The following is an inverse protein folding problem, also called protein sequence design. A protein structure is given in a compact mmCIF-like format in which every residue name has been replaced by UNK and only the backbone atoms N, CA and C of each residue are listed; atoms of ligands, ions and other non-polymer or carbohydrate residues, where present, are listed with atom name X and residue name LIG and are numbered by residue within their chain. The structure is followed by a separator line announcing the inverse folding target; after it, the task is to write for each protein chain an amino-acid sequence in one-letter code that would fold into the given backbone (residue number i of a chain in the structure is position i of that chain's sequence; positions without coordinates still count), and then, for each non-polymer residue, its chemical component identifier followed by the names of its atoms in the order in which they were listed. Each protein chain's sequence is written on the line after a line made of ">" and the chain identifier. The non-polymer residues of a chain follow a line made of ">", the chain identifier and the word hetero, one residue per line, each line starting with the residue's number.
data_IF_476769250518
#
_entry.id   IF_476769250518
#
_cell.length_a   1.000
_cell.length_b   1.000
_cell.length_c   1.000
_cell.angle_alpha   90.00
_cell.angle_beta   90.00
_cell.angle_gamma   90.00
#
_symmetry.space_group_name_H-M   'P 1'
#
loop_
_entity.id
_entity.type
_entity.pdbx_description
1 polymer ?
#
# COMPACT_ATOMS: atom_id res chain seq x y z
N UNK A 1 8.95 55.58 49.14
CA UNK A 1 9.24 55.26 50.59
C UNK A 1 9.10 53.67 51.01
N UNK A 2 9.73 53.00 51.10
CA UNK A 2 11.15 53.11 51.50
C UNK A 2 11.75 51.32 51.33
N UNK A 3 13.18 51.39 51.45
CA UNK A 3 13.58 49.68 51.69
C UNK A 3 14.11 49.20 52.46
N UNK A 4 15.06 48.27 52.62
CA UNK A 4 15.28 47.09 53.82
C UNK A 4 14.57 46.65 55.21
N UNK A 5 15.21 45.71 55.44
CA UNK A 5 16.25 45.12 55.66
C UNK A 5 16.55 43.26 55.88
N UNK A 6 17.63 42.63 55.49
CA UNK A 6 17.92 41.49 55.81
C UNK A 6 18.79 41.33 57.43
N UNK A 7 18.91 39.89 58.20
CA UNK A 7 20.30 40.07 58.38
C UNK A 7 20.86 38.47 58.21
N UNK A 8 21.86 38.54 57.78
CA UNK A 8 22.40 37.31 57.73
C UNK A 8 22.78 36.30 59.12
N UNK A 9 23.11 35.02 59.09
CA UNK A 9 24.43 34.50 59.58
C UNK A 9 24.94 33.58 58.14
N UNK A 10 26.10 33.06 58.84
CA UNK A 10 26.93 31.79 58.06
C UNK A 10 27.64 31.98 59.25
N UNK A 11 28.81 31.09 59.46
CA UNK A 11 30.25 30.67 59.47
C UNK A 11 29.96 29.24 59.30
N UNK A 12 29.99 28.25 57.68
CA UNK A 12 31.80 27.91 57.66
C UNK A 12 32.37 27.04 58.49
N UNK A 13 32.46 25.94 58.36
CA UNK A 13 33.85 24.87 58.84
C UNK A 13 34.06 23.99 57.82
N UNK A 14 34.89 24.35 56.92
CA UNK A 14 35.72 23.75 55.95
C UNK A 14 36.33 22.65 56.38
N UNK A 15 36.64 21.29 55.94
CA UNK A 15 37.98 20.63 55.57
C UNK A 15 37.69 19.51 54.58
N UNK A 16 38.75 19.92 53.44
CA UNK A 16 39.04 19.48 52.33
C UNK A 16 39.85 18.56 52.57
N UNK A 17 39.83 16.77 52.30
CA UNK A 17 40.86 16.09 51.55
C UNK A 17 40.38 14.95 50.56
N UNK A 18 41.00 14.79 49.86
CA UNK A 18 40.43 13.66 48.61
C UNK A 18 40.99 12.66 48.97
N UNK A 19 40.78 11.02 48.60
CA UNK A 19 41.50 10.42 47.85
C UNK A 19 40.71 9.68 47.26
N UNK A 20 40.74 9.29 46.18
CA UNK A 20 40.70 7.93 45.30
C UNK A 20 40.60 6.81 45.59
N UNK A 21 39.67 5.87 45.80
CA UNK A 21 39.56 4.37 44.87
C UNK A 21 38.86 3.51 44.83
N UNK A 22 38.96 3.39 43.45
CA UNK A 22 37.58 2.71 42.25
C UNK A 22 37.83 1.34 42.54
N UNK A 23 36.59 0.46 42.97
CA UNK A 23 36.46 -0.68 42.73
C UNK A 23 35.23 -1.33 43.22
N UNK A 24 34.67 -1.95 41.97
CA UNK A 24 32.99 -2.93 42.28
C UNK A 24 32.12 -2.30 41.55
N UNK A 25 31.90 -2.25 40.10
CA UNK A 25 30.57 -1.98 39.63
C UNK A 25 30.68 -2.64 37.87
N UNK A 26 31.04 -3.79 37.95
CA UNK A 26 31.01 -4.61 37.02
C UNK A 26 29.21 -4.62 36.31
N UNK A 27 28.74 -3.66 35.65
CA UNK A 27 27.57 -4.35 35.04
C UNK A 27 27.05 -3.81 33.79
N UNK A 28 27.17 -4.73 32.77
CA UNK A 28 26.41 -4.34 31.57
C UNK A 28 26.93 -4.09 30.12
N UNK A 29 27.42 -4.60 29.66
CA UNK A 29 27.65 -4.69 28.02
C UNK A 29 26.35 -4.07 27.43
N UNK A 30 26.51 -2.81 26.77
CA UNK A 30 25.32 -2.25 25.53
C UNK A 30 25.54 -3.68 24.71
N UNK A 31 24.33 -4.06 24.57
CA UNK A 31 23.68 -5.31 23.93
C UNK A 31 23.26 -3.96 22.99
N UNK A 32 23.56 -3.26 22.34
CA UNK A 32 22.77 -3.48 20.83
C UNK A 32 21.43 -4.13 20.65
N UNK A 33 20.12 -3.70 21.36
CA UNK A 33 19.19 -4.36 20.86
C UNK A 33 18.95 -4.47 19.12
N UNK A 34 19.67 -5.38 18.44
CA UNK A 34 19.45 -5.67 17.57
C UNK A 34 17.63 -6.47 17.54
N UNK A 35 16.30 -5.95 17.56
CA UNK A 35 15.47 -6.45 17.60
C UNK A 35 15.50 -7.47 16.04
N UNK A 36 16.02 -8.70 16.18
CA UNK A 36 15.46 -9.31 14.99
C UNK A 36 14.36 -9.48 15.37
N UNK A 37 13.59 -9.20 14.95
CA UNK A 37 12.07 -9.51 14.65
C UNK A 37 12.04 -11.30 14.15
N UNK A 38 12.01 -11.67 15.26
CA UNK A 38 11.80 -12.96 15.09
C UNK A 38 11.08 -13.42 14.11
N UNK A 39 11.52 -14.30 12.87
CA UNK A 39 10.94 -14.90 12.12
C UNK A 39 9.72 -15.54 12.10
N UNK A 40 8.15 -15.01 12.79
CA UNK A 40 7.18 -15.59 12.75
C UNK A 40 7.30 -16.70 11.39
N UNK A 41 8.01 -17.35 11.03
CA UNK A 41 7.51 -18.78 9.99
C UNK A 41 6.23 -18.99 10.38
N UNK A 42 5.52 -18.62 9.80
CA UNK A 42 4.40 -19.36 9.26
C UNK A 42 4.33 -20.07 8.34
N UNK A 43 6.06 -20.84 8.28
CA UNK A 43 6.32 -21.62 7.75
C UNK A 43 6.08 -23.24 7.64
N UNK A 44 4.56 -22.96 7.56
CA UNK A 44 3.92 -24.59 7.52
C UNK A 44 2.23 -24.31 6.81
N UNK A 45 2.22 -24.82 5.32
CA UNK A 45 1.58 -24.95 4.48
C UNK A 45 1.54 -23.87 3.62
N UNK A 46 1.92 -23.47 2.42
CA UNK A 46 1.19 -24.43 0.82
C UNK A 46 2.42 -24.35 -0.41
N UNK A 47 2.75 -25.97 0.03
CA UNK A 47 2.28 -26.73 -1.34
C UNK A 47 1.84 -25.68 -3.05
N UNK A 48 2.80 -25.50 -3.61
CA UNK A 48 2.32 -25.38 -4.94
C UNK A 48 1.11 -23.59 -4.89
N UNK A 49 1.62 -22.82 -4.57
CA UNK A 49 1.05 -21.51 -4.44
C UNK A 49 0.88 -21.10 -6.09
N UNK A 50 0.80 -21.68 -7.21
CA UNK A 50 0.72 -21.42 -8.86
C UNK A 50 0.89 -20.08 -8.93
N UNK A 51 1.84 -19.35 -8.27
CA UNK A 51 2.43 -17.89 -8.48
C UNK A 51 3.39 -17.99 -9.58
N UNK A 52 3.85 -17.08 -10.47
CA UNK A 52 4.85 -16.70 -11.58
C UNK A 52 6.01 -16.47 -10.38
N UNK A 53 7.21 -16.59 -10.76
CA UNK A 53 8.70 -16.29 -9.98
C UNK A 53 8.39 -14.68 -10.22
N UNK A 54 8.45 -14.01 -11.67
CA UNK A 54 8.03 -12.25 -11.86
C UNK A 54 6.55 -11.94 -10.71
N UNK A 55 5.60 -12.45 -10.50
CA UNK A 55 4.65 -11.95 -9.38
C UNK A 55 5.09 -12.46 -7.95
N UNK A 56 5.96 -13.31 -7.71
CA UNK A 56 6.70 -13.42 -6.22
C UNK A 56 7.61 -12.18 -6.04
N UNK A 57 8.25 -12.61 -7.11
CA UNK A 57 9.77 -10.87 -6.94
C UNK A 57 8.80 -10.10 -7.03
N UNK A 58 7.50 -8.97 -7.50
CA UNK A 58 7.34 -8.56 -7.12
C UNK A 58 6.40 -8.17 -5.69
N UNK A 59 5.57 -9.29 -5.24
CA UNK A 59 4.80 -8.82 -4.13
C UNK A 59 5.99 -8.82 -2.84
N UNK A 60 7.30 -9.55 -3.65
CA UNK A 60 8.86 -9.12 -2.41
C UNK A 60 8.82 -7.95 -2.20
N UNK A 61 9.12 -6.96 -3.46
CA UNK A 61 9.44 -5.72 -3.79
C UNK A 61 8.94 -4.77 -2.57
N UNK A 62 7.66 -5.15 -2.95
CA UNK A 62 6.66 -3.85 -2.66
C UNK A 62 6.23 -4.41 -0.83
N UNK A 63 6.62 -5.33 -0.43
CA UNK A 63 7.36 -5.80 1.21
C UNK A 63 8.32 -5.00 1.91
N UNK A 64 9.41 -5.01 0.91
CA UNK A 64 10.45 -4.52 1.03
C UNK A 64 10.37 -2.59 1.44
N UNK A 65 9.72 -2.22 0.13
CA UNK A 65 9.16 -0.72 0.23
C UNK A 65 9.00 -0.22 1.38
N UNK A 66 7.45 -1.16 1.45
CA UNK A 66 6.24 -0.62 2.51
C UNK A 66 7.44 -0.72 3.87
N UNK A 67 8.18 -1.98 4.51
CA UNK A 67 9.05 -1.60 5.34
C UNK A 67 9.88 -0.52 5.41
N UNK A 68 10.70 -0.08 4.34
CA UNK A 68 11.59 1.09 4.28
C UNK A 68 10.69 2.39 4.33
N UNK A 69 9.31 2.49 3.73
CA UNK A 69 8.64 3.40 4.01
C UNK A 69 8.47 3.76 5.81
N UNK A 70 7.89 3.06 6.10
CA UNK A 70 7.85 2.92 8.06
C UNK A 70 8.83 3.70 8.46
N UNK A 71 9.78 3.00 8.09
CA UNK A 71 11.48 3.61 8.77
C UNK A 71 11.48 5.07 8.12
N UNK A 72 11.19 5.29 7.57
CA UNK A 72 11.68 7.07 6.79
C UNK A 72 10.44 7.93 7.29
N UNK A 73 9.29 7.49 7.65
CA UNK A 73 7.68 8.10 8.07
C UNK A 73 6.99 8.51 6.94
N UNK A 74 7.43 7.79 5.37
CA UNK A 74 6.75 7.94 4.12
C UNK A 74 5.97 6.85 3.64
N UNK A 75 4.87 6.38 5.13
CA UNK A 75 4.00 5.72 4.96
C UNK A 75 2.88 6.70 4.12
N UNK A 76 2.95 5.81 2.99
CA UNK A 76 1.32 5.99 2.01
C UNK A 76 0.35 4.99 2.64
N UNK A 77 -0.83 5.91 3.57
CA UNK A 77 -2.00 5.12 3.66
C UNK A 77 -1.96 4.36 4.95
N UNK A 78 -2.44 3.07 5.84
CA UNK A 78 -2.67 2.59 6.60
C UNK A 78 -2.82 1.46 6.64
N UNK A 79 -1.64 0.68 7.68
CA UNK A 79 -1.14 -0.99 7.58
C UNK A 79 -2.50 -1.49 7.00
N UNK A 80 -3.76 -1.56 7.65
CA UNK A 80 -5.00 -1.94 7.53
C UNK A 80 -5.04 -2.11 5.91
N UNK A 81 -5.06 -0.96 5.30
CA UNK A 81 -5.25 -1.31 3.84
C UNK A 81 -4.04 -1.28 2.89
N UNK A 82 -2.89 -1.36 3.02
CA UNK A 82 -1.73 -1.78 2.69
C UNK A 82 -2.06 -3.40 2.60
N UNK A 83 -1.85 -3.97 3.94
CA UNK A 83 -2.04 -5.69 3.99
C UNK A 83 -3.80 -6.12 3.04
N UNK A 84 -4.44 -5.08 3.22
CA UNK A 84 -6.10 -5.33 2.47
C UNK A 84 -5.42 -5.79 0.58
N UNK A 85 -4.11 -4.78 0.65
CA UNK A 85 -4.09 -4.45 -0.59
C UNK A 85 -2.94 -5.54 -1.07
N UNK A 86 -2.16 -5.75 -0.73
CA UNK A 86 -1.14 -6.96 -0.62
C UNK A 86 -1.97 -8.09 -0.96
N UNK A 87 -2.86 -8.80 0.00
CA UNK A 87 -3.92 -9.71 -0.21
C UNK A 87 -4.37 -10.29 -1.59
N UNK A 88 -5.38 -8.91 -2.07
CA UNK A 88 -6.04 -8.30 -3.36
C UNK A 88 -5.18 -8.72 -4.24
N UNK A 89 -3.84 -7.72 -4.40
CA UNK A 89 -2.78 -8.26 -5.82
C UNK A 89 -2.53 -9.46 -5.79
N UNK A 90 -1.99 -10.25 -4.66
CA UNK A 90 -1.86 -11.70 -4.46
C UNK A 90 -2.87 -12.47 -5.00
N UNK A 91 -4.28 -12.32 -4.56
CA UNK A 91 -5.43 -12.72 -4.89
C UNK A 91 -5.84 -12.83 -6.75
N UNK A 92 -5.67 -11.44 -7.15
CA UNK A 92 -5.02 -11.18 -8.94
C UNK A 92 -4.70 -11.70 -9.62
N UNK A 93 -3.29 -12.03 -8.94
CA UNK A 93 -2.36 -13.09 -9.65
C UNK A 93 -2.71 -14.35 -9.81
N UNK A 94 -3.21 -14.85 -8.56
CA UNK A 94 -3.99 -16.29 -9.15
C UNK A 94 -5.23 -16.37 -9.51
N UNK A 95 -6.42 -15.51 -9.94
CA UNK A 95 -7.06 -15.23 -10.29
C UNK A 95 -6.62 -16.44 -12.00
N UNK A 96 -7.62 -17.07 -12.62
CA UNK A 96 -8.25 -17.64 -13.61
C UNK A 96 -7.97 -16.74 -14.73
N UNK A 97 -8.71 -15.40 -14.30
CA UNK A 97 -8.82 -14.33 -15.50
C UNK A 97 -7.59 -13.30 -15.75
N UNK A 98 -6.86 -13.52 -14.33
CA UNK A 98 -5.37 -12.91 -14.94
C UNK A 98 -4.85 -13.96 -15.71
N UNK A 99 -4.49 -14.93 -15.17
CA UNK A 99 -3.82 -16.18 -15.85
C UNK A 99 -4.18 -16.00 -17.78
N UNK A 100 -5.35 -15.84 -17.66
CA UNK A 100 -5.89 -15.83 -19.44
C UNK A 100 -6.09 -15.04 -20.11
N UNK A 101 -5.31 -13.86 -19.51
CA UNK A 101 -5.19 -12.90 -20.01
C UNK A 101 -5.61 -11.80 -20.40
N UNK A 102 -7.56 -12.10 -19.65
CA UNK A 102 -8.67 -11.34 -19.83
C UNK A 102 -7.91 -9.52 -19.34
N UNK A 103 -7.34 -9.56 -18.58
CA UNK A 103 -6.74 -8.29 -17.88
C UNK A 103 -5.50 -8.13 -17.66
N UNK A 104 -4.56 -7.15 -17.72
CA UNK A 104 -3.39 -7.08 -17.09
C UNK A 104 -3.40 -6.10 -15.74
N UNK A 105 -2.33 -5.97 -14.80
CA UNK A 105 -2.32 -5.06 -13.69
C UNK A 105 -0.99 -4.74 -13.40
N UNK A 106 -0.76 -3.60 -13.58
CA UNK A 106 0.64 -2.87 -13.62
C UNK A 106 0.50 -1.69 -12.32
N UNK A 107 1.32 -1.88 -11.58
CA UNK A 107 1.41 -1.16 -10.28
C UNK A 107 2.08 0.66 -10.80
N UNK A 108 1.29 1.31 -10.73
CA UNK A 108 2.09 2.75 -10.98
C UNK A 108 3.17 3.72 -9.79
N UNK A 109 4.44 3.69 -10.46
CA UNK A 109 5.42 3.52 -9.29
C UNK A 109 5.94 2.74 -8.15
N UNK A 110 5.29 1.47 -8.32
CA UNK A 110 5.33 0.32 -7.50
C UNK A 110 4.60 0.41 -6.58
N UNK A 111 3.57 1.51 -6.60
CA UNK A 111 2.52 2.37 -5.40
C UNK A 111 1.64 1.08 -5.61
N UNK A 112 1.43 0.16 -4.16
CA UNK A 112 -0.23 -0.59 -4.34
C UNK A 112 -1.47 -0.09 -4.15
N UNK A 113 -1.16 1.68 -3.55
CA UNK A 113 -2.70 2.40 -3.62
C UNK A 113 -2.83 3.09 -5.28
N UNK A 114 -1.94 2.45 -6.61
CA UNK A 114 -2.25 3.34 -7.54
C UNK A 114 -2.00 2.25 -8.50
N UNK A 115 -3.03 1.64 -9.57
CA UNK A 115 -3.44 0.17 -10.19
C UNK A 115 -3.37 0.72 -11.76
N UNK A 116 -3.09 0.35 -12.32
CA UNK A 116 -3.26 0.04 -13.63
C UNK A 116 -3.61 -1.06 -14.40
N UNK A 117 -5.13 -1.22 -14.79
CA UNK A 117 -5.39 -2.19 -14.94
C UNK A 117 -6.15 -1.88 -16.61
N UNK A 118 -5.36 -2.67 -17.92
CA UNK A 118 -5.78 -3.04 -18.89
C UNK A 118 -6.39 -4.37 -19.01
N UNK A 119 -7.63 -4.02 -19.37
CA UNK A 119 -9.19 -4.70 -19.96
C UNK A 119 -8.49 -5.06 -21.35
N UNK A 120 -7.96 -6.60 -21.75
CA UNK A 120 -7.63 -6.96 -23.25
C UNK A 120 -9.09 -7.75 -23.85
N UNK A 121 -9.99 -8.48 -22.86
CA UNK A 121 -11.17 -8.69 -23.54
C UNK A 121 -12.25 -8.88 -23.12
N UNK A 122 -13.07 -7.85 -23.98
CA UNK A 122 -14.49 -7.73 -23.41
C UNK A 122 -15.47 -8.77 -24.34
N UNK A 123 -16.97 -8.53 -23.82
CA UNK A 123 -17.80 -9.15 -24.62
C UNK A 123 -17.89 -9.18 -26.15
N UNK A 124 -17.81 -10.31 -26.69
CA UNK A 124 -17.51 -9.95 -28.11
C UNK A 124 -18.83 -9.60 -28.75
N UNK A 125 -20.18 -9.46 -28.09
CA UNK A 125 -21.29 -9.67 -28.47
C UNK A 125 -22.02 -7.97 -27.73
N UNK A 126 -20.97 -7.64 -27.80
CA UNK A 126 -21.01 -5.67 -27.07
C UNK A 126 -20.79 -5.04 -28.04
N UNK A 127 -21.73 -3.85 -28.77
CA UNK A 127 -21.21 -2.69 -29.33
C UNK A 127 -19.37 -2.28 -28.78
N UNK A 128 -18.71 -1.92 -27.73
CA UNK A 128 -17.48 -1.27 -27.27
C UNK A 128 -16.30 -2.69 -27.77
N UNK A 129 -16.96 -3.72 -28.35
CA UNK A 129 -15.52 -4.87 -28.64
C UNK A 129 -15.42 -4.58 -30.24
N UNK A 130 -16.69 -4.09 -30.84
CA UNK A 130 -16.36 -3.58 -32.39
C UNK A 130 -15.35 -2.08 -32.14
N UNK A 131 -15.83 -1.46 -31.28
CA UNK A 131 -15.32 0.13 -31.27
C UNK A 131 -13.67 -0.47 -31.15
N UNK A 132 -13.42 -1.15 -30.04
CA UNK A 132 -11.73 -1.80 -29.65
C UNK A 132 -11.11 -2.40 -30.77
N UNK A 133 -11.98 -3.27 -32.26
CA UNK A 133 -11.41 -3.65 -33.43
C UNK A 133 -10.72 -2.10 -34.33
N UNK A 134 -11.92 -1.37 -34.05
CA UNK A 134 -11.96 -0.04 -34.84
C UNK A 134 -10.82 0.52 -34.48
N UNK A 135 -10.82 0.60 -32.92
CA UNK A 135 -9.46 1.59 -32.66
C UNK A 135 -8.12 1.05 -32.62
N UNK A 136 -7.83 -0.54 -32.54
CA UNK A 136 -6.67 -1.05 -32.90
C UNK A 136 -6.14 -0.64 -34.41
N UNK A 137 -7.33 -0.73 -35.24
CA UNK A 137 -7.07 -0.46 -36.85
C UNK A 137 -6.22 0.98 -36.91
N UNK A 138 -7.03 1.95 -35.98
CA UNK A 138 -6.36 3.50 -36.84
C UNK A 138 -5.59 3.69 -35.55
N UNK A 139 -5.47 3.31 -34.34
CA UNK A 139 -4.07 4.17 -33.39
C UNK A 139 -3.12 2.69 -32.69
N UNK A 140 -3.92 1.50 -32.86
CA UNK A 140 -2.99 0.15 -32.69
C UNK A 140 -3.14 -0.11 -31.42
N UNK A 141 -4.19 0.54 -30.73
CA UNK A 141 -4.64 0.30 -29.30
C UNK A 141 -5.78 -0.79 -28.63
N UNK A 142 -5.65 -1.46 -28.41
CA UNK A 142 -7.13 -2.82 -28.32
C UNK A 142 -7.33 -3.12 -26.94
N UNK A 143 -7.11 -1.94 -26.00
CA UNK A 143 -7.64 -2.76 -24.90
C UNK A 143 -7.91 -0.59 -24.00
N UNK A 144 -8.50 -1.32 -22.74
CA UNK A 144 -8.98 -0.27 -22.19
C UNK A 144 -8.37 -0.55 -21.08
N UNK A 145 -7.56 0.98 -21.18
CA UNK A 145 -6.75 1.57 -19.73
C UNK A 145 -7.77 1.95 -18.66
N UNK A 146 -7.70 0.94 -17.43
CA UNK A 146 -8.45 1.34 -16.38
C UNK A 146 -7.10 1.96 -15.50
N UNK A 147 -7.76 3.48 -14.39
CA UNK A 147 -6.62 3.86 -13.36
C UNK A 147 -7.62 3.39 -12.40
N UNK A 148 -7.34 2.65 -11.36
CA UNK A 148 -7.38 2.71 -10.16
C UNK A 148 -6.46 3.24 -8.66
N UNK A 149 -7.13 4.33 -8.23
CA UNK A 149 -6.67 4.75 -7.03
C UNK A 149 -7.45 4.36 -5.84
N UNK A 150 -6.49 3.48 -4.65
CA UNK A 150 -6.93 3.63 -3.59
C UNK A 150 -6.85 4.56 -2.51
N UNK A 151 -7.62 4.84 -1.15
CA UNK A 151 -7.51 5.97 -0.40
C UNK A 151 -7.27 4.96 0.81
N UNK A 152 -6.85 5.40 2.23
CA UNK A 152 -6.26 5.40 3.26
C UNK A 152 -6.97 4.56 3.81
N UNK A 153 -8.89 4.82 3.68
CA UNK A 153 -9.73 3.51 4.43
C UNK A 153 -10.22 2.97 3.71
N UNK A 154 -9.62 1.96 1.83
CA UNK A 154 -9.87 1.17 1.86
C UNK A 154 -9.68 0.29 2.78
N UNK A 155 -10.15 -1.15 3.02
CA UNK A 155 -11.69 -1.37 2.19
C UNK A 155 -12.84 -1.06 2.43
N UNK A 156 -13.00 -0.08 3.32
CA UNK A 156 -14.32 0.48 3.71
C UNK A 156 -14.89 1.40 2.88
N UNK A 157 -14.11 2.46 2.22
CA UNK A 157 -14.26 2.94 1.11
C UNK A 157 -14.00 2.85 0.07
N UNK A 158 -14.80 3.05 -1.29
CA UNK A 158 -14.21 2.28 -2.64
C UNK A 158 -13.10 2.96 -2.96
N UNK A 159 -12.66 2.07 -3.96
CA UNK A 159 -11.33 2.83 -4.80
C UNK A 159 -11.95 3.09 -5.75
N UNK A 160 -11.24 4.71 -6.06
CA UNK A 160 -12.01 5.51 -7.36
C UNK A 160 -11.11 4.91 -8.53
N UNK A 161 -11.85 4.80 -9.56
CA UNK A 161 -11.95 4.42 -10.87
C UNK A 161 -12.22 5.33 -12.24
N UNK A 162 -11.16 5.13 -12.92
CA UNK A 162 -11.44 6.00 -14.11
C UNK A 162 -10.87 5.38 -14.92
N UNK A 163 -11.55 5.67 -16.59
CA UNK A 163 -11.24 4.88 -17.80
C UNK A 163 -9.93 6.73 -18.33
N UNK A 164 -8.76 5.60 -18.46
CA UNK A 164 -7.40 6.51 -18.34
C UNK A 164 -7.44 7.00 -20.37
N UNK A 165 -7.73 5.34 -21.35
CA UNK A 165 -7.98 5.64 -22.97
C UNK A 165 -8.35 3.81 -22.92
N UNK A 166 -9.72 3.95 -23.54
CA UNK A 166 -10.21 5.23 -25.25
C UNK A 166 -11.15 5.87 -24.16
N UNK A 167 -11.41 7.14 -24.64
CA UNK A 167 -12.22 8.43 -24.39
C UNK A 167 -13.66 7.22 -24.68
N UNK A 168 -14.15 7.19 -23.78
CA UNK A 168 -15.81 6.14 -23.78
C UNK A 168 -16.84 6.69 -23.43
N UNK A 169 -17.48 7.45 -24.09
CA UNK A 169 -18.67 8.03 -23.54
C UNK A 169 -19.78 6.97 -23.46
N UNK A 170 -20.93 7.30 -22.53
CA UNK A 170 -22.14 6.39 -22.00
C UNK A 170 -21.93 5.18 -21.29
N UNK A 171 -22.30 3.88 -20.47
CA UNK A 171 -21.98 2.89 -19.95
C UNK A 171 -21.54 3.27 -18.26
N UNK A 172 -21.98 3.99 -18.02
CA UNK A 172 -21.77 4.32 -16.58
C UNK A 172 -20.70 5.39 -16.26
N UNK A 173 -19.98 5.60 -18.05
CA UNK A 173 -18.58 6.60 -17.79
C UNK A 173 -19.06 8.13 -17.77
N UNK A 174 -18.59 8.50 -16.95
CA UNK A 174 -19.08 10.10 -16.50
C UNK A 174 -17.85 11.53 -17.49
N UNK A 175 -17.82 12.26 -17.77
CA UNK A 175 -16.89 13.48 -18.17
C UNK A 175 -15.74 13.58 -17.33
N UNK A 176 -14.61 13.32 -17.93
CA UNK A 176 -13.33 13.07 -17.66
C UNK A 176 -12.72 11.75 -17.45
N UNK A 177 -14.11 10.59 -17.71
CA UNK A 177 -13.08 9.31 -17.66
C UNK A 177 -13.64 8.57 -16.09
N UNK A 178 -14.10 9.29 -15.32
CA UNK A 178 -14.71 8.85 -14.07
C UNK A 178 -15.76 7.54 -14.36
N UNK A 179 -15.68 6.88 -13.10
CA UNK A 179 -17.28 5.59 -13.59
C UNK A 179 -17.88 5.63 -12.55
N UNK A 180 -18.89 6.20 -12.82
CA UNK A 180 -20.10 6.01 -11.65
C UNK A 180 -21.30 4.73 -11.98
N UNK A 181 -21.08 3.70 -11.76
CA UNK A 181 -21.69 2.64 -11.28
C UNK A 181 -21.85 2.83 -9.41
N UNK A 182 -23.15 2.03 -9.16
CA UNK A 182 -23.22 2.27 -8.27
C UNK A 182 -23.02 1.20 -7.26
N UNK A 183 -22.03 0.07 -7.70
CA UNK A 183 -21.22 -0.93 -6.70
C UNK A 183 -19.43 0.37 -6.16
N UNK A 184 -19.80 1.33 -7.01
CA UNK A 184 -18.89 2.43 -6.62
C UNK A 184 -18.88 3.45 -5.50
N UNK A 185 -20.37 3.38 -5.57
CA UNK A 185 -21.29 4.50 -4.06
C UNK A 185 -20.89 3.98 -2.97
N UNK A 186 -20.85 5.23 -1.81
CA UNK A 186 -20.70 4.60 -0.59
C UNK A 186 -21.74 3.60 -0.06
N UNK A 187 -22.80 3.57 -0.45
CA UNK A 187 -23.95 3.06 -0.53
C UNK A 187 -24.58 1.82 -1.25
N UNK A 188 -23.61 1.33 -2.52
CA UNK A 188 -23.46 0.01 -3.09
C UNK A 188 -22.05 -0.58 -2.51
N UNK A 189 -21.00 -0.19 -2.63
CA UNK A 189 -19.54 -0.51 -1.89
C UNK A 189 -20.13 -1.66 -1.15
N UNK A 190 -19.53 -2.24 -0.71
CA UNK A 190 -18.88 -3.57 0.06
C UNK A 190 -17.58 -4.10 0.16
N UNK A 191 -17.10 -3.66 1.49
CA UNK A 191 -15.88 -4.21 1.63
C UNK A 191 -15.33 -5.54 1.07
N UNK A 192 -16.31 -6.73 0.60
CA UNK A 192 -16.02 -7.62 0.32
C UNK A 192 -15.99 -8.11 -1.15
N UNK A 193 -16.02 -6.31 -2.03
CA UNK A 193 -16.00 -7.05 -3.12
C UNK A 193 -14.37 -6.63 -3.54
N UNK A 194 -13.65 -7.28 -4.32
CA UNK A 194 -12.35 -7.42 -4.97
C UNK A 194 -12.41 -6.41 -6.11
N UNK A 195 -10.85 -6.83 -6.83
CA UNK A 195 -10.18 -5.89 -7.84
C UNK A 195 -11.01 -6.85 -8.86
N UNK A 196 -10.70 -8.08 -8.71
CA UNK A 196 -11.14 -9.18 -9.75
C UNK A 196 -12.54 -8.78 -10.09
N UNK A 197 -13.75 -8.95 -9.32
CA UNK A 197 -15.02 -8.98 -9.28
C UNK A 197 -15.44 -7.44 -10.03
N UNK A 198 -14.54 -6.22 -10.04
CA UNK A 198 -14.51 -5.11 -10.84
C UNK A 198 -14.32 -5.38 -11.90
N UNK A 199 -13.44 -6.21 -12.75
CA UNK A 199 -12.59 -6.72 -13.69
C UNK A 199 -13.71 -7.46 -14.67
N UNK A 200 -14.40 -7.89 -14.13
CA UNK A 200 -15.42 -9.37 -14.93
C UNK A 200 -16.26 -8.56 -15.30
#
# INVERSE_FOLDING_TARGET
>A
MMAAVLPSDIPNGGCSHDQESDDDGDTDMDEDMHIEMEEDTSSSKSKEDGLSLEHHATLERLRQNQRQDYLRGSVSGSVQATDRLMKELREVYRSESYRRGVFTVDLVNDSLYEWNVKLLIVDSDSPLYNDLNLLKEKEGKDHILLNILFRENYPFDPPFIRVVNPMISGGYVLGGGAICMELLTRQGWSSAYTVEAISR
#
